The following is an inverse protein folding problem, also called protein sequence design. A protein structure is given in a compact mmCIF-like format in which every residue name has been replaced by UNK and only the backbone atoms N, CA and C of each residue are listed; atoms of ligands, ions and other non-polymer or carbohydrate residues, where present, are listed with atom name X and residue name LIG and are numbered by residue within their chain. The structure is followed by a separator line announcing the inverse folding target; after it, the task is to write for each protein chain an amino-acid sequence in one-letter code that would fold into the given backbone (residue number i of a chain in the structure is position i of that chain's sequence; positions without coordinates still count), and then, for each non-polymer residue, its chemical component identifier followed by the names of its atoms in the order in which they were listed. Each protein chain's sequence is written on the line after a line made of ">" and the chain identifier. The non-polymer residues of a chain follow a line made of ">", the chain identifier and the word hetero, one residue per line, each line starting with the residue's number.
data_IF_536164241263
#
_entry.id   IF_536164241263
#
_cell.length_a   1.000
_cell.length_b   1.000
_cell.length_c   1.000
_cell.angle_alpha   90.00
_cell.angle_beta   90.00
_cell.angle_gamma   90.00
#
_symmetry.space_group_name_H-M   'P 1'
#
loop_
_entity.id
_entity.type
_entity.pdbx_description
1 polymer ?
#
# COMPACT_ATOMS: atom_id res chain seq x y z
N UNK A 1 6.82 4.06 2.19
CA UNK A 1 5.62 3.90 1.65
C UNK A 1 4.94 4.87 1.05
N UNK A 2 5.53 5.13 -0.34
CA UNK A 2 4.19 6.24 -0.91
C UNK A 2 3.44 5.63 -2.19
N UNK A 3 2.58 6.79 -2.16
CA UNK A 3 1.65 5.84 -3.80
C UNK A 3 2.08 6.87 -4.51
N UNK A 4 1.90 6.76 -5.91
CA UNK A 4 1.84 7.52 -7.46
C UNK A 4 0.95 7.55 -7.69
N UNK A 5 -0.21 7.77 -8.20
CA UNK A 5 -1.06 7.77 -9.02
C UNK A 5 -1.04 7.93 -10.51
N UNK A 6 -0.49 7.11 -11.33
CA UNK A 6 -0.62 7.34 -12.66
C UNK A 6 -1.48 7.57 -13.41
N UNK A 7 -3.05 7.41 -13.11
CA UNK A 7 -4.21 7.46 -13.52
C UNK A 7 -4.50 8.74 -14.10
N UNK A 8 -5.37 9.06 -14.82
CA UNK A 8 -5.76 10.50 -15.10
C UNK A 8 -7.16 10.44 -14.02
N UNK A 9 -7.34 9.64 -13.24
CA UNK A 9 -8.50 9.58 -12.08
C UNK A 9 -7.66 9.81 -10.71
N UNK A 10 -8.43 10.65 -9.95
CA UNK A 10 -8.19 10.12 -8.48
C UNK A 10 -8.82 8.49 -7.93
N UNK A 11 -7.52 8.50 -7.11
CA UNK A 11 -7.74 7.00 -6.75
C UNK A 11 -7.96 7.36 -5.07
N UNK A 12 -8.77 6.33 -4.77
CA UNK A 12 -8.53 6.08 -2.92
C UNK A 12 -7.88 4.52 -2.59
N UNK A 13 -7.16 4.25 -1.86
CA UNK A 13 -6.53 3.01 -1.04
C UNK A 13 -7.62 2.90 0.60
N UNK A 14 -7.90 1.58 0.69
CA UNK A 14 -8.02 1.19 1.45
C UNK A 14 -6.80 -0.38 2.03
N UNK A 15 -6.81 -0.05 3.15
CA UNK A 15 -5.54 -0.72 4.35
C UNK A 15 -7.04 -2.06 4.81
N UNK A 16 -6.72 -3.67 4.56
CA UNK A 16 -7.54 -4.58 5.49
C UNK A 16 -6.95 -5.99 5.38
N UNK A 17 -7.41 -6.87 6.30
CA UNK A 17 -6.61 -7.92 6.21
C UNK A 17 -5.26 -7.31 7.27
N UNK A 18 -5.14 -6.74 7.83
CA UNK A 18 -3.57 -6.94 8.64
C UNK A 18 -3.81 -7.97 9.47
N UNK A 19 -2.36 -8.56 9.61
CA UNK A 19 -1.59 -9.30 10.38
C UNK A 19 -0.30 -8.94 10.52
N UNK A 20 0.18 -9.16 12.28
CA UNK A 20 1.26 -8.80 12.88
C UNK A 20 1.70 -7.57 12.41
N UNK A 21 1.18 -6.29 11.46
CA UNK A 21 1.48 -4.99 11.73
C UNK A 21 1.79 -3.97 12.56
N UNK A 22 2.10 -3.51 13.46
CA UNK A 22 1.87 -2.73 14.47
C UNK A 22 1.69 -1.29 13.69
N UNK A 23 0.17 -0.44 14.19
CA UNK A 23 -0.17 0.67 13.49
C UNK A 23 0.62 2.09 14.49
N UNK A 24 1.22 2.55 14.09
CA UNK A 24 1.82 4.02 15.27
C UNK A 24 2.48 3.37 16.47
N UNK A 25 4.11 3.36 16.04
CA UNK A 25 4.77 4.08 17.41
C UNK A 25 6.14 4.11 16.68
N UNK A 26 7.41 4.41 17.48
CA UNK A 26 8.89 4.84 17.12
C UNK A 26 9.26 3.57 16.47
N UNK A 27 8.53 2.31 15.82
CA UNK A 27 8.96 1.26 15.36
C UNK A 27 8.42 0.48 14.41
N UNK A 28 6.64 1.46 14.69
CA UNK A 28 5.55 0.74 14.10
C UNK A 28 5.07 0.60 12.77
N UNK A 29 4.12 0.42 12.05
CA UNK A 29 3.64 1.51 10.80
C UNK A 29 3.03 2.11 10.57
N UNK A 30 2.90 2.71 9.47
CA UNK A 30 2.28 4.15 9.52
C UNK A 30 0.58 3.71 8.28
N UNK A 31 0.74 2.50 8.81
CA UNK A 31 -0.75 1.92 7.71
C UNK A 31 -2.05 2.80 7.41
N UNK A 32 -1.99 3.25 8.71
CA UNK A 32 -3.18 3.72 8.82
C UNK A 32 -3.40 5.25 7.97
N UNK A 33 -2.03 5.83 7.90
CA UNK A 33 -2.07 6.96 7.07
C UNK A 33 -2.66 6.84 4.98
N UNK A 34 -2.22 5.53 5.06
CA UNK A 34 -3.02 4.88 3.68
C UNK A 34 -4.61 4.22 3.73
N UNK A 35 -5.15 3.90 4.97
CA UNK A 35 -6.41 3.84 5.01
C UNK A 35 -7.51 5.20 4.91
N UNK A 36 -8.25 5.08 3.96
CA UNK A 36 -9.01 5.98 3.44
C UNK A 36 -8.15 6.93 2.22
N UNK A 37 -6.41 7.11 2.31
CA UNK A 37 -5.78 7.70 1.20
C UNK A 37 -6.37 8.18 0.29
N UNK A 38 -6.46 9.81 -0.03
CA UNK A 38 -7.15 9.86 -1.71
C UNK A 38 -5.79 9.86 -2.28
N UNK A 39 -5.65 10.00 -3.60
CA UNK A 39 -4.20 10.62 -4.30
C UNK A 39 -4.79 10.61 -5.63
N UNK A 40 -4.42 12.15 -5.36
CA UNK A 40 -5.26 12.51 -6.85
C UNK A 40 -4.22 12.34 -8.30
N UNK A 41 -5.21 12.14 -9.54
CA UNK A 41 -4.72 12.01 -10.61
C UNK A 41 -3.31 13.14 -10.72
N UNK A 42 -2.38 12.28 -11.58
CA UNK A 42 -1.10 12.66 -11.73
C UNK A 42 -0.18 12.74 -10.40
N UNK A 43 -0.30 12.51 -9.41
CA UNK A 43 0.29 12.92 -8.09
C UNK A 43 1.19 11.54 -6.78
N UNK A 44 1.94 12.05 -6.10
CA UNK A 44 2.62 11.14 -5.10
C UNK A 44 2.14 11.69 -4.15
N UNK A 45 1.92 10.86 -3.09
CA UNK A 45 1.56 10.75 -1.64
C UNK A 45 2.14 9.46 -0.69
N UNK A 46 2.63 10.54 0.33
CA UNK A 46 2.44 12.06 0.92
C UNK A 46 3.77 12.22 0.07
N UNK A 47 3.76 13.15 -0.31
CA UNK A 47 4.81 14.36 -1.22
C UNK A 47 6.26 14.24 -0.66
N UNK A 48 6.92 13.66 0.47
CA UNK A 48 7.53 13.56 1.34
C UNK A 48 9.03 12.49 1.30
N UNK A 49 9.19 11.97 2.45
CA UNK A 49 9.90 11.13 2.52
C UNK A 49 9.51 9.69 2.33
N UNK A 50 8.11 9.92 2.58
CA UNK A 50 7.63 8.36 2.50
C UNK A 50 6.80 8.32 3.65
N UNK A 51 6.26 7.31 4.07
CA UNK A 51 5.51 6.69 4.95
C UNK A 51 6.40 5.04 5.63
N UNK A 52 7.17 4.81 6.61
CA UNK A 52 7.37 3.85 6.98
C UNK A 52 6.55 3.10 6.91
N UNK A 53 6.93 1.68 7.00
CA UNK A 53 6.34 0.46 6.93
C UNK A 53 7.23 -0.70 7.76
N UNK A 54 6.91 -1.21 8.80
CA UNK A 54 7.57 -2.10 9.65
C UNK A 54 7.25 -3.54 8.72
N UNK A 55 8.35 -4.17 8.29
CA UNK A 55 8.39 -5.41 7.40
C UNK A 55 8.60 -6.57 7.98
N UNK A 56 8.82 -6.39 9.22
CA UNK A 56 9.72 -7.88 9.96
C UNK A 56 8.54 -7.97 11.72
N UNK A 57 8.00 -8.71 11.72
CA UNK A 57 7.54 -9.39 12.71
C UNK A 57 8.20 -8.91 14.04
N UNK A 58 7.53 -7.44 14.77
CA UNK A 58 8.16 -7.10 16.42
C UNK A 58 7.62 -7.78 17.11
N UNK A 59 7.98 -8.21 18.42
CA UNK A 59 7.05 -8.27 19.79
C UNK A 59 6.40 -10.01 19.48
N UNK A 60 4.88 -9.70 20.17
CA UNK A 60 4.34 -10.86 20.52
C UNK A 60 3.83 -12.09 18.96
N UNK A 61 4.68 -11.45 17.99
CA UNK A 61 4.48 -11.95 16.32
C UNK A 61 5.44 -12.94 16.25
N UNK A 62 5.89 -13.29 17.20
CA UNK A 62 7.26 -13.97 17.06
C UNK A 62 7.74 -15.44 16.10
N UNK A 63 6.36 -15.69 15.32
CA UNK A 63 6.21 -17.17 14.49
C UNK A 63 5.25 -16.67 13.39
N UNK A 64 4.84 -15.39 13.09
CA UNK A 64 3.41 -15.22 12.09
C UNK A 64 4.46 -13.81 10.91
N UNK A 65 4.07 -14.07 9.52
CA UNK A 65 4.27 -13.93 8.67
C UNK A 65 3.45 -12.08 8.74
N UNK A 66 3.97 -10.78 9.02
CA UNK A 66 3.60 -9.74 8.61
C UNK A 66 3.01 -9.61 7.27
N UNK A 67 1.47 -9.51 7.18
CA UNK A 67 1.06 -8.87 6.09
C UNK A 67 -0.29 -8.06 6.14
N UNK A 68 -0.53 -7.60 5.01
CA UNK A 68 -1.83 -6.44 4.44
C UNK A 68 -2.42 -7.05 3.26
N UNK A 69 -3.37 -6.02 3.15
CA UNK A 69 -4.07 -5.80 1.52
C UNK A 69 -4.29 -4.38 1.62
N UNK A 70 -3.73 -3.91 0.54
CA UNK A 70 -4.16 -3.04 0.10
C UNK A 70 -5.19 -2.86 -1.11
N UNK A 71 -6.60 -2.20 -1.08
CA UNK A 71 -7.52 -1.86 -2.18
C UNK A 71 -7.26 -0.49 -2.81
N UNK A 72 -6.77 -1.00 -4.38
CA UNK A 72 -6.91 0.61 -4.60
C UNK A 72 -8.30 0.88 -5.36
N UNK A 73 -8.98 1.97 -5.28
CA UNK A 73 -10.08 2.05 -6.10
C UNK A 73 -10.25 3.29 -7.02
N UNK A 74 -10.37 3.63 -8.23
CA UNK A 74 -10.79 4.88 -8.94
C UNK A 74 -11.83 5.94 -8.24
N UNK A 75 -12.02 7.04 -8.05
CA UNK A 75 -12.85 8.05 -8.05
C UNK A 75 -13.55 8.09 -9.19
N UNK A 76 -14.71 8.17 -9.36
CA UNK A 76 -15.53 8.32 -10.72
C UNK A 76 -16.75 8.89 -10.07
N UNK A 77 -17.21 9.94 -11.30
CA UNK A 77 -18.31 10.55 -10.75
C UNK A 77 -19.88 9.93 -10.85
N UNK A 78 -19.75 8.60 -10.46
CA UNK A 78 -20.67 7.54 -9.75
C UNK A 78 -20.20 7.08 -8.49
N UNK A 79 -19.18 7.32 -7.77
CA UNK A 79 -18.71 7.00 -6.69
C UNK A 79 -17.44 6.43 -6.88
N UNK A 80 -16.99 5.54 -6.32
CA UNK A 80 -15.84 4.14 -6.25
C UNK A 80 -15.97 2.71 -7.34
N UNK A 81 -14.95 2.76 -8.08
CA UNK A 81 -14.84 1.36 -8.18
C UNK A 81 -13.95 1.05 -8.25
N UNK A 82 -13.32 -0.84 -7.98
CA UNK A 82 -12.21 -1.31 -7.62
C UNK A 82 -11.66 -1.32 -9.17
N UNK A 83 -10.62 -1.00 -8.95
CA UNK A 83 -9.27 -1.47 -9.89
C UNK A 83 -8.90 -2.51 -9.39
N UNK A 84 -8.25 -2.74 -8.15
CA UNK A 84 -7.56 -4.18 -8.11
C UNK A 84 -6.82 -3.96 -6.26
N UNK A 85 -6.80 -5.27 -6.14
CA UNK A 85 -6.02 -5.30 -4.84
C UNK A 85 -4.69 -5.71 -4.60
N UNK A 86 -4.00 -5.62 -3.66
CA UNK A 86 -2.66 -6.02 -3.47
C UNK A 86 -2.05 -6.55 -2.06
N UNK A 87 -1.81 -7.64 -2.14
CA UNK A 87 -1.38 -8.43 -0.69
C UNK A 87 -0.38 -7.93 -0.73
N UNK A 88 0.40 -7.22 0.91
CA UNK A 88 1.83 -6.73 0.75
C UNK A 88 2.25 -7.82 2.35
N UNK A 89 3.74 -8.85 1.91
CA UNK A 89 3.68 -9.72 2.76
C UNK A 89 5.35 -9.49 2.99
N UNK A 90 5.49 -10.27 4.46
CA UNK A 90 7.11 -10.43 4.73
C UNK A 90 8.83 -10.45 3.40
N UNK A 91 7.72 -11.64 2.98
CA UNK A 91 8.57 -12.37 1.68
C UNK A 91 8.17 -10.81 0.56
N UNK A 92 8.68 -9.73 0.86
CA UNK A 92 8.69 -8.53 -0.03
C UNK A 92 9.03 -8.91 -1.61
N UNK A 93 9.06 -9.55 -2.58
CA UNK A 93 9.52 -9.99 -3.55
C UNK A 93 8.88 -9.93 -4.49
N UNK A 94 8.09 -9.02 -5.03
CA UNK A 94 7.38 -8.44 -6.29
C UNK A 94 5.86 -9.34 -6.27
N UNK A 95 4.79 -8.51 -5.53
CA UNK A 95 3.59 -9.30 -6.16
C UNK A 95 2.43 -8.48 -6.77
N UNK A 96 2.17 -9.60 -8.20
CA UNK A 96 1.26 -8.92 -8.74
C UNK A 96 0.33 -10.06 -8.76
N UNK A 97 -0.86 -9.21 -8.21
CA UNK A 97 -2.09 -9.62 -8.02
C UNK A 97 -3.40 -8.88 -9.33
N UNK A 98 -3.80 -9.78 -10.01
CA UNK A 98 -4.36 -8.93 -11.39
C UNK A 98 -5.95 -10.13 -11.77
N UNK A 99 -6.72 -9.16 -11.14
CA UNK A 99 -8.32 -9.79 -12.09
C UNK A 99 -8.62 -9.13 -12.95
N UNK A 100 -8.30 -7.74 -13.37
CA UNK A 100 -8.44 -7.07 -14.13
C UNK A 100 -8.06 -6.56 -15.14
N UNK A 101 -6.46 -6.16 -14.83
CA UNK A 101 -5.48 -5.44 -15.72
C UNK A 101 -5.15 -4.40 -14.98
N UNK A 102 -5.42 -3.63 -13.76
CA UNK A 102 -5.07 -1.81 -14.15
C UNK A 102 -4.46 -1.93 -12.93
N UNK A 103 -3.81 -2.63 -12.05
CA UNK A 103 -3.04 -2.32 -10.75
C UNK A 103 -1.64 -2.97 -10.99
N UNK A 104 -0.60 -2.39 -11.09
CA UNK A 104 0.46 -3.09 -10.53
C UNK A 104 1.30 -2.39 -9.47
N UNK A 105 1.74 -3.03 -8.76
CA UNK A 105 2.62 -2.54 -7.20
C UNK A 105 4.05 -2.89 -7.02
N UNK A 106 4.25 -2.15 -7.15
CA UNK A 106 6.30 -2.65 -7.03
C UNK A 106 6.67 -2.47 -5.70
N UNK A 107 6.83 -3.23 -4.63
CA UNK A 107 7.70 -2.64 -3.26
C UNK A 107 8.77 -3.04 -3.74
N UNK A 108 9.64 -1.90 -3.22
CA UNK A 108 11.23 -2.17 -3.31
C UNK A 108 11.80 -1.66 -1.92
N UNK A 109 11.96 -2.65 -1.24
CA UNK A 109 12.44 -2.85 0.21
C UNK A 109 14.18 -3.12 -0.04
N UNK A 110 14.90 -2.60 -0.68
CA UNK A 110 16.40 -2.70 -1.07
C UNK A 110 17.34 -1.76 0.33
N UNK A 111 16.25 -1.16 1.31
CA UNK A 111 16.70 0.09 2.57
C UNK A 111 16.07 -0.50 3.84
N UNK A 112 16.56 0.36 4.71
CA UNK A 112 15.98 0.67 5.89
C UNK A 112 14.10 0.53 5.93
N UNK A 113 13.62 1.04 4.52
CA UNK A 113 11.99 1.37 4.71
C UNK A 113 11.70 0.91 3.41
N UNK A 114 10.29 -0.07 3.76
CA UNK A 114 9.73 -0.66 1.91
C UNK A 114 9.16 0.81 0.86
N UNK A 115 9.66 1.06 -0.06
CA UNK A 115 8.27 1.85 -0.64
C UNK A 115 7.57 0.99 -1.71
N UNK A 116 6.18 1.40 -2.15
CA UNK A 116 5.32 0.72 -2.75
C UNK A 116 4.84 1.55 -4.02
N UNK A 117 5.32 1.47 -4.90
CA UNK A 117 5.18 2.08 -6.39
C UNK A 117 3.54 1.15 -6.92
N UNK A 118 2.57 1.95 -6.71
CA UNK A 118 1.48 1.61 -7.38
C UNK A 118 1.42 2.37 -8.65
N UNK A 119 1.12 1.52 -9.63
CA UNK A 119 0.91 1.70 -11.17
C UNK A 119 -0.51 1.58 -11.52
N UNK A 120 -1.42 2.19 -11.85
CA UNK A 120 -2.56 2.27 -12.66
C UNK A 120 -2.50 2.06 -14.46
N UNK A 121 -2.92 1.35 -14.82
CA UNK A 121 -2.66 1.11 -16.35
C UNK A 121 -3.61 1.09 -16.78
#
# INVERSE_FOLDING_TARGET
>A
MNVTNNNAADIRLYVHGIVCVHNNGDEGSNLSYFNGLEVVSEQTEPGGEGQYIEAIASGQCIQEMSTFTLDVNEITGNGQQPLGSVVISEQFNKYHDNPTGSVEAVIDNDGDQATINVTVT
#
